data_IF_798857320869
#
_entry.id   IF_798857320869
#
_cell.length_a   1.000
_cell.length_b   1.000
_cell.length_c   1.000
_cell.angle_alpha   90.00
_cell.angle_beta   90.00
_cell.angle_gamma   90.00
#
_symmetry.space_group_name_H-M   'P 1'
#
loop_
_entity.id
_entity.type
_entity.pdbx_description
1 polymer ?
#
# COMPACT_ATOMS: atom_id res chain seq x y z
N UNK A 1 28.80 49.57 8.20
CA UNK A 1 27.66 48.21 7.33
C UNK A 1 26.55 47.61 8.24
N UNK A 2 25.68 47.14 8.29
CA UNK A 2 24.70 46.88 8.50
C UNK A 2 24.70 45.11 8.13
N UNK A 3 25.43 44.08 9.18
CA UNK A 3 24.85 42.56 8.42
C UNK A 3 23.46 42.15 8.51
N UNK A 4 22.42 42.16 6.99
CA UNK A 4 21.40 41.76 6.78
C UNK A 4 21.75 40.45 7.16
N UNK A 5 20.66 39.98 8.18
CA UNK A 5 20.43 38.47 8.12
C UNK A 5 19.31 37.88 7.64
N UNK A 6 19.41 36.81 6.80
CA UNK A 6 18.61 36.48 5.91
C UNK A 6 17.58 35.76 6.35
N UNK A 7 16.88 36.08 7.24
CA UNK A 7 15.89 34.79 8.32
C UNK A 7 14.60 34.58 6.61
N UNK A 8 15.28 33.32 6.09
CA UNK A 8 14.21 33.11 5.22
C UNK A 8 14.25 31.80 5.48
N UNK A 9 13.45 31.14 6.36
CA UNK A 9 12.79 29.63 6.41
C UNK A 9 11.75 29.53 5.51
N UNK A 10 12.29 28.75 4.57
CA UNK A 10 10.98 27.93 3.41
C UNK A 10 9.72 27.27 3.94
N UNK A 11 10.12 26.69 5.21
CA UNK A 11 9.54 25.30 5.84
C UNK A 11 8.57 25.70 6.13
N UNK A 12 7.45 25.31 5.51
CA UNK A 12 5.73 25.48 6.06
C UNK A 12 5.79 24.77 7.12
N UNK A 13 5.02 25.14 8.10
CA UNK A 13 4.02 24.20 9.17
C UNK A 13 3.46 23.30 8.34
N UNK A 14 3.49 22.28 8.89
CA UNK A 14 2.49 21.12 8.69
C UNK A 14 1.21 21.02 9.42
N UNK A 15 0.16 20.98 8.96
CA UNK A 15 -1.05 20.33 9.66
C UNK A 15 -1.27 18.99 10.26
N UNK A 16 -2.09 18.70 11.38
CA UNK A 16 -1.97 17.88 11.73
C UNK A 16 -2.47 16.65 11.21
N UNK A 17 -3.35 16.76 9.79
CA UNK A 17 -3.93 16.05 9.14
C UNK A 17 -2.35 15.45 8.29
N UNK A 18 -2.00 16.69 7.58
CA UNK A 18 -0.65 15.97 6.53
C UNK A 18 0.75 15.45 7.44
N UNK A 19 0.66 15.23 8.95
CA UNK A 19 1.46 14.56 9.79
C UNK A 19 0.61 13.31 9.83
N UNK A 20 -0.42 13.21 9.76
CA UNK A 20 -1.21 12.02 10.03
C UNK A 20 -1.15 11.03 8.81
N UNK A 21 -1.33 11.72 7.82
CA UNK A 21 -1.03 11.08 6.39
C UNK A 21 0.05 10.50 6.28
N UNK A 22 1.52 11.41 6.20
CA UNK A 22 2.61 11.15 6.15
C UNK A 22 3.01 9.68 7.19
N UNK A 23 2.23 9.55 8.28
CA UNK A 23 2.78 8.55 9.24
C UNK A 23 1.89 7.32 8.57
N UNK A 24 0.85 7.71 7.98
CA UNK A 24 0.18 6.17 7.26
C UNK A 24 0.69 5.95 6.33
N UNK A 25 1.27 6.74 5.35
CA UNK A 25 2.12 6.40 4.35
C UNK A 25 3.28 5.53 4.73
N UNK A 26 3.85 4.99 6.03
CA UNK A 26 4.79 4.43 5.81
C UNK A 26 4.10 3.33 7.33
N UNK A 27 2.68 2.85 7.18
CA UNK A 27 2.49 1.96 8.10
C UNK A 27 2.58 2.10 9.61
N UNK A 28 3.02 3.82 10.21
CA UNK A 28 2.73 3.97 11.17
C UNK A 28 4.87 3.83 11.97
N UNK A 29 5.89 2.91 11.06
CA UNK A 29 6.92 2.79 11.02
C UNK A 29 7.38 3.01 9.87
N UNK A 30 9.09 3.42 10.76
CA UNK A 30 10.26 4.09 10.33
C UNK A 30 10.65 3.19 9.12
N UNK A 31 10.36 3.99 7.58
CA UNK A 31 11.21 2.91 6.47
C UNK A 31 12.24 2.29 6.16
N UNK A 32 13.22 2.73 7.07
CA UNK A 32 14.50 2.45 7.17
C UNK A 32 15.14 2.17 7.79
N UNK A 33 14.56 1.73 9.28
CA UNK A 33 14.67 0.77 10.19
C UNK A 33 13.35 0.12 10.81
N UNK A 34 12.62 0.09 10.13
CA UNK A 34 10.97 -0.61 10.66
C UNK A 34 10.71 -0.65 12.30
N UNK A 35 11.17 0.24 13.09
CA UNK A 35 11.21 1.16 14.19
C UNK A 35 9.69 1.46 14.17
N UNK A 36 8.47 1.57 15.36
CA UNK A 36 7.52 2.03 15.58
C UNK A 36 7.84 3.30 15.43
N UNK A 37 6.70 4.07 14.96
CA UNK A 37 7.06 5.66 15.26
C UNK A 37 6.12 6.38 16.73
N UNK A 38 4.94 5.42 16.72
CA UNK A 38 4.32 5.71 17.88
C UNK A 38 3.90 4.72 18.88
N UNK A 39 5.17 5.24 20.05
CA UNK A 39 4.87 4.28 21.14
C UNK A 39 4.41 4.27 22.30
N UNK A 40 3.12 3.20 22.62
CA UNK A 40 2.46 3.42 24.17
C UNK A 40 3.59 2.41 25.07
N UNK A 41 3.47 3.74 26.29
CA UNK A 41 3.62 3.44 27.89
C UNK A 41 2.97 3.99 28.45
N UNK A 42 2.20 3.20 29.40
CA UNK A 42 1.49 3.58 30.82
C UNK A 42 0.29 4.31 30.02
N UNK A 43 -0.11 4.10 29.66
CA UNK A 43 -1.53 4.11 28.90
C UNK A 43 -1.34 5.44 27.81
N UNK A 44 -0.13 5.83 27.55
CA UNK A 44 0.15 7.15 26.99
C UNK A 44 0.64 7.02 25.58
N UNK A 45 0.43 7.56 24.49
CA UNK A 45 0.92 7.71 23.26
C UNK A 45 1.75 8.76 23.05
N UNK A 46 3.13 8.40 22.50
CA UNK A 46 4.33 8.94 22.56
C UNK A 46 4.57 8.85 20.92
N UNK A 47 4.54 10.11 20.15
CA UNK A 47 4.95 10.18 19.12
C UNK A 47 6.45 10.41 18.71
N UNK A 48 7.76 9.04 18.54
CA UNK A 48 8.81 9.36 18.12
C UNK A 48 9.18 9.56 16.38
N UNK A 49 7.96 9.90 15.56
CA UNK A 49 8.37 10.11 14.37
C UNK A 49 8.57 11.27 14.74
N UNK A 50 9.46 11.99 13.38
CA UNK A 50 9.41 13.12 12.97
C UNK A 50 9.40 13.36 11.45
N UNK A 51 9.05 14.25 10.85
CA UNK A 51 9.03 14.85 9.33
C UNK A 51 10.02 15.25 8.62
N UNK A 52 10.92 14.79 7.91
CA UNK A 52 12.07 14.78 7.23
C UNK A 52 11.62 15.43 5.81
N UNK A 53 12.52 16.33 5.50
CA UNK A 53 12.46 17.10 3.99
C UNK A 53 13.49 15.84 3.03
N UNK A 54 13.20 15.29 2.19
CA UNK A 54 13.79 14.56 1.40
C UNK A 54 15.02 15.09 0.33
N UNK A 55 14.79 16.44 -0.31
CA UNK A 55 15.66 17.51 -0.72
C UNK A 55 15.26 18.83 0.76
N UNK A 56 16.49 19.03 1.16
CA UNK A 56 16.17 20.05 1.73
C UNK A 56 15.28 21.33 1.81
N UNK A 57 14.86 21.78 2.51
CA UNK A 57 13.97 22.89 2.49
C UNK A 57 14.75 24.29 1.98
N UNK A 58 15.76 24.07 2.61
CA UNK A 58 16.94 25.44 2.49
C UNK A 58 18.17 24.89 2.60
N UNK A 59 19.02 24.43 1.61
CA UNK A 59 20.04 23.58 1.07
C UNK A 59 21.27 24.66 1.36
N UNK A 60 22.28 24.29 1.77
CA UNK A 60 23.47 25.16 2.52
C UNK A 60 24.11 24.68 1.01
N UNK A 61 24.59 25.76 0.23
CA UNK A 61 25.14 26.15 -0.80
C UNK A 61 26.14 25.00 -1.27
N UNK A 62 26.66 24.11 0.11
CA UNK A 62 27.24 22.60 -0.85
C UNK A 62 26.86 21.57 -0.90
N UNK A 63 25.26 21.64 -0.32
CA UNK A 63 24.29 20.06 -0.32
C UNK A 63 23.39 20.80 -1.56
N UNK A 64 23.66 21.84 -2.22
CA UNK A 64 23.62 22.18 -3.69
C UNK A 64 23.80 21.89 -4.98
N UNK A 65 25.39 22.18 -4.79
CA UNK A 65 26.38 21.35 -5.29
C UNK A 65 25.95 19.98 -5.18
N UNK A 66 25.98 19.00 -4.22
CA UNK A 66 26.07 17.80 -3.83
C UNK A 66 25.08 17.05 -4.51
N UNK A 67 24.22 17.85 -4.30
CA UNK A 67 22.75 16.95 -5.06
C UNK A 67 22.41 17.88 -6.59
N UNK A 68 23.40 18.87 -7.24
CA UNK A 68 22.79 19.26 -8.55
C UNK A 68 22.85 17.86 -9.32
N UNK A 69 21.81 18.38 -10.35
CA UNK A 69 21.93 17.00 -11.28
C UNK A 69 21.01 15.81 -10.65
N UNK A 70 20.32 15.61 -9.72
CA UNK A 70 19.90 14.34 -9.03
C UNK A 70 18.13 14.81 -9.24
N UNK A 71 17.19 13.79 -9.04
CA UNK A 71 15.93 13.99 -9.31
C UNK A 71 15.39 15.13 -8.13
N UNK A 72 14.78 15.76 -8.24
CA UNK A 72 13.70 15.90 -7.52
C UNK A 72 12.47 15.11 -7.30
N UNK A 73 11.91 15.41 -6.33
CA UNK A 73 9.97 14.22 -6.38
C UNK A 73 9.08 15.49 -6.35
N UNK A 74 9.16 16.82 -6.26
CA UNK A 74 8.65 17.56 -6.52
C UNK A 74 9.79 18.67 -7.08
N UNK A 75 8.57 20.26 -8.21
CA UNK A 75 8.91 21.51 -7.58
C UNK A 75 9.09 21.72 -6.83
N UNK A 76 8.73 21.68 -5.79
CA UNK A 76 7.80 22.27 -4.33
C UNK A 76 8.59 21.77 -3.29
N UNK A 77 9.49 22.16 -2.52
CA UNK A 77 10.30 21.61 -1.78
C UNK A 77 9.11 20.94 -0.44
N UNK A 78 8.17 22.23 -0.37
CA UNK A 78 7.17 21.38 0.43
C UNK A 78 5.84 20.90 0.85
N UNK A 79 5.91 19.95 -0.89
CA UNK A 79 4.81 19.50 -0.91
C UNK A 79 5.00 17.85 -0.80
N UNK A 80 4.00 17.26 -0.31
CA UNK A 80 3.86 15.69 0.38
C UNK A 80 4.61 14.80 0.10
N UNK A 81 5.02 14.74 -1.26
CA UNK A 81 5.84 14.19 -2.01
C UNK A 81 7.20 14.27 -1.77
N UNK A 82 7.79 15.42 -1.10
CA UNK A 82 9.07 15.64 -0.81
C UNK A 82 9.23 15.47 0.87
N UNK A 83 8.21 15.02 1.17
CA UNK A 83 8.49 15.25 2.89
C UNK A 83 8.29 13.59 3.40
N UNK A 84 9.45 12.75 4.54
CA UNK A 84 8.87 11.47 4.71
C UNK A 84 8.85 11.13 6.38
N UNK A 85 7.95 10.59 6.87
CA UNK A 85 8.04 10.03 8.15
C UNK A 85 9.31 9.14 8.64
N UNK A 86 10.54 9.55 9.44
CA UNK A 86 11.04 8.39 10.17
C UNK A 86 11.24 9.07 11.27
N UNK A 87 11.72 7.65 12.00
CA UNK A 87 12.29 7.80 13.75
C UNK A 87 13.49 9.18 14.09
N UNK A 88 13.72 9.66 15.25
CA UNK A 88 14.42 10.68 15.29
C UNK A 88 16.03 10.14 14.98
N UNK A 89 16.19 8.90 15.17
CA UNK A 89 17.59 8.26 15.11
C UNK A 89 18.26 8.67 13.35
N UNK A 90 17.39 7.64 12.32
CA UNK A 90 17.12 8.06 11.10
C UNK A 90 17.36 9.21 10.63
N UNK A 91 16.39 9.71 11.06
CA UNK A 91 16.28 11.38 10.68
C UNK A 91 17.50 12.15 10.98
N UNK A 92 17.58 12.19 12.29
CA UNK A 92 19.75 12.69 11.92
C UNK A 92 20.57 12.53 11.61
N UNK A 93 20.49 11.06 11.25
CA UNK A 93 21.31 10.03 10.38
C UNK A 93 21.52 10.72 8.76
N UNK A 94 20.48 10.91 8.09
CA UNK A 94 19.93 11.18 7.05
C UNK A 94 20.37 12.74 6.86
N UNK A 95 19.60 13.51 7.76
CA UNK A 95 20.48 15.17 7.54
C UNK A 95 21.55 15.56 8.34
N UNK A 96 22.40 15.21 8.88
CA UNK A 96 23.82 15.53 9.81
C UNK A 96 24.65 14.42 9.43
N UNK A 97 25.97 14.21 8.79
CA UNK A 97 25.55 15.03 7.44
C UNK A 97 24.94 14.62 6.10
N UNK A 98 24.08 15.25 5.28
CA UNK A 98 23.78 14.92 4.43
C UNK A 98 24.37 14.54 2.98
N UNK A 99 24.32 12.99 2.71
CA UNK A 99 25.40 12.28 1.73
C UNK A 99 24.21 12.35 0.72
N UNK A 100 24.78 11.99 -0.37
CA UNK A 100 24.48 11.86 -1.50
C UNK A 100 23.71 10.73 -1.53
N UNK A 101 24.07 9.56 -1.06
CA UNK A 101 23.68 7.73 -0.64
C UNK A 101 22.59 8.23 -0.48
N UNK A 102 22.37 9.09 1.04
CA UNK A 102 21.59 9.34 1.77
C UNK A 102 20.27 9.68 1.61
N UNK A 103 20.76 10.45 -0.04
CA UNK A 103 19.41 11.54 -0.94
C UNK A 103 18.76 10.25 -1.33
N UNK A 104 19.53 9.38 -2.15
CA UNK A 104 19.30 8.45 -3.35
C UNK A 104 18.37 7.58 -2.50
N UNK A 105 18.87 7.09 -1.58
CA UNK A 105 18.05 5.70 -0.86
C UNK A 105 16.66 6.41 -0.23
N UNK A 106 16.52 7.79 0.20
CA UNK A 106 15.43 8.33 0.89
C UNK A 106 14.71 8.31 -0.47
N UNK A 107 15.14 9.02 -1.60
CA UNK A 107 14.13 9.11 -2.86
C UNK A 107 13.77 7.79 -3.26
N UNK A 108 14.56 6.49 -3.46
CA UNK A 108 14.02 5.61 -3.82
C UNK A 108 12.78 4.70 -3.01
N UNK A 109 13.15 5.06 -1.29
CA UNK A 109 11.95 4.61 -0.39
C UNK A 109 10.71 5.38 -0.90
N UNK A 110 10.56 6.97 -1.17
CA UNK A 110 9.70 7.85 -1.34
C UNK A 110 8.99 7.64 -2.55
N UNK A 111 9.51 7.36 -3.70
CA UNK A 111 9.45 6.81 -4.66
C UNK A 111 8.44 5.32 -4.84
N UNK A 112 8.65 4.30 -3.93
CA UNK A 112 8.47 3.02 -3.77
C UNK A 112 6.75 3.06 -3.18
N UNK A 113 6.77 4.09 -2.10
CA UNK A 113 5.82 4.58 -1.30
C UNK A 113 4.66 5.21 -1.93
N UNK A 114 5.15 5.90 -2.88
CA UNK A 114 4.15 7.07 -3.99
C UNK A 114 3.26 6.12 -5.33
N UNK A 115 4.40 5.23 -5.29
CA UNK A 115 3.98 3.82 -6.44
C UNK A 115 2.82 3.01 -6.26
N UNK A 116 3.33 2.48 -4.68
CA UNK A 116 2.61 1.68 -3.84
C UNK A 116 0.93 2.28 -3.95
N UNK A 117 0.76 3.34 -3.44
CA UNK A 117 -0.19 4.40 -2.97
C UNK A 117 -1.20 4.96 -4.35
N UNK A 118 -0.79 4.50 -5.48
CA UNK A 118 -0.95 4.88 -6.87
C UNK A 118 -1.62 3.43 -7.13
N UNK A 119 -0.88 2.39 -6.86
CA UNK A 119 -1.93 1.09 -7.43
C UNK A 119 -3.33 0.82 -5.97
N UNK A 120 -2.39 0.91 -4.96
CA UNK A 120 -4.07 1.09 -3.99
C UNK A 120 -4.70 2.55 -4.33
N UNK A 121 -5.01 3.58 -5.00
CA UNK A 121 -5.85 4.36 -5.20
C UNK A 121 -6.41 3.81 -6.44
N UNK A 122 -5.88 3.26 -7.52
CA UNK A 122 -6.45 2.91 -8.74
C UNK A 122 -7.19 1.45 -8.34
N UNK A 123 -7.20 0.42 -6.82
CA UNK A 123 -7.60 -0.54 -6.98
C UNK A 123 -8.81 -0.12 -6.41
N UNK A 124 -9.20 0.97 -5.23
CA UNK A 124 -10.35 1.34 -5.20
C UNK A 124 -11.34 2.03 -5.74
N UNK A 125 -11.01 2.27 -7.39
CA UNK A 125 -11.21 2.80 -8.47
C UNK A 125 -11.94 1.72 -8.52
N UNK A 126 -11.49 1.16 -8.88
CA UNK A 126 -11.71 -0.19 -9.94
C UNK A 126 -12.84 -1.29 -8.57
N UNK A 127 -14.07 -1.29 -9.66
CA UNK A 127 -15.15 -1.72 -8.65
C UNK A 127 -15.20 -3.36 -9.46
N UNK A 128 -13.99 -4.08 -9.44
CA UNK A 128 -14.01 -5.61 -9.89
C UNK A 128 -15.09 -6.31 -9.14
N UNK A 129 -15.49 -6.09 -7.75
CA UNK A 129 -16.21 -6.89 -7.25
C UNK A 129 -17.69 -6.51 -7.66
N UNK A 130 -18.22 -5.70 -8.78
CA UNK A 130 -19.13 -5.07 -8.96
C UNK A 130 -19.41 -5.68 -10.21
N UNK A 131 -18.18 -5.74 -11.33
CA UNK A 131 -17.91 -6.51 -12.72
C UNK A 131 -18.10 -8.24 -12.55
N UNK A 132 -17.68 -8.38 -10.92
CA UNK A 132 -17.56 -10.21 -11.22
C UNK A 132 -18.94 -10.28 -11.05
N UNK A 133 -19.90 -9.71 -10.29
CA UNK A 133 -21.11 -10.03 -9.52
C UNK A 133 -22.02 -9.56 -10.83
N UNK A 134 -21.53 -8.62 -11.63
CA UNK A 134 -22.34 -8.66 -12.86
C UNK A 134 -22.31 -9.49 -14.17
N UNK A 135 -21.36 -10.31 -14.21
CA UNK A 135 -21.08 -11.64 -14.98
C UNK A 135 -21.86 -12.32 -14.22
N UNK A 136 -21.74 -12.78 -12.81
CA UNK A 136 -22.24 -13.89 -12.30
C UNK A 136 -23.76 -13.95 -11.97
N UNK A 137 -24.46 -12.69 -12.03
CA UNK A 137 -25.26 -12.37 -12.47
C UNK A 137 -26.12 -12.90 -13.53
N UNK A 138 -25.06 -12.38 -14.51
CA UNK A 138 -25.77 -12.97 -16.25
C UNK A 138 -25.53 -14.25 -16.23
N UNK A 139 -24.41 -14.74 -16.13
CA UNK A 139 -24.17 -16.40 -15.68
C UNK A 139 -25.60 -17.23 -15.22
N UNK A 140 -25.78 -16.76 -13.68
CA UNK A 140 -27.04 -17.83 -13.27
C UNK A 140 -28.02 -17.34 -14.04
N UNK A 141 -28.45 -16.18 -14.51
CA UNK A 141 -29.63 -15.96 -15.32
C UNK A 141 -29.55 -16.88 -16.43
N UNK A 142 -28.47 -16.73 -17.10
CA UNK A 142 -28.28 -17.26 -18.67
C UNK A 142 -27.52 -18.97 -18.68
N UNK A 143 -27.23 -19.50 -17.63
CA UNK A 143 -27.25 -20.97 -17.13
C UNK A 143 -27.85 -21.49 -16.79
N UNK A 144 -28.78 -21.68 -16.04
CA UNK A 144 -30.07 -22.28 -15.65
C UNK A 144 -31.23 -22.93 -16.03
N UNK A 145 -31.27 -22.32 -17.70
CA UNK A 145 -31.96 -22.68 -18.36
C UNK A 145 -31.77 -24.19 -18.96
N UNK A 146 -31.31 -25.12 -18.55
CA UNK A 146 -31.03 -26.76 -18.93
C UNK A 146 -31.09 -27.45 -17.79
N UNK A 147 -32.00 -27.17 -16.96
CA UNK A 147 -32.36 -28.21 -15.72
C UNK A 147 -33.56 -28.86 -15.04
N UNK A 148 -34.57 -28.45 -16.01
CA UNK A 148 -35.62 -29.54 -15.76
C UNK A 148 -35.75 -30.86 -16.01
N UNK A 149 -34.67 -31.98 -15.18
CA UNK A 149 -34.87 -33.04 -14.90
C UNK A 149 -34.13 -33.61 -13.83
N UNK A 150 -34.81 -34.62 -13.21
CA UNK A 150 -34.30 -35.35 -11.69
C UNK A 150 -33.53 -34.90 -10.76
N UNK A 151 -34.48 -35.38 -10.06
CA UNK A 151 -34.59 -35.08 -8.14
C UNK A 151 -33.86 -36.50 -7.74
N UNK A 152 -33.00 -36.54 -6.65
CA UNK A 152 -32.72 -37.42 -6.16
C UNK A 152 -31.26 -37.30 -5.29
N UNK A 153 -31.58 -36.77 -3.80
CA UNK A 153 -30.67 -36.28 -3.21
C UNK A 153 -29.81 -37.97 -2.34
N UNK A 154 -28.86 -37.75 -2.66
CA UNK A 154 -27.58 -38.86 -2.38
C UNK A 154 -26.26 -37.63 -1.92
N UNK A 155 -25.41 -37.56 -1.12
CA UNK A 155 -24.55 -36.62 -0.52
C UNK A 155 -23.54 -38.42 -0.78
N UNK A 156 -22.20 -37.49 -1.52
CA UNK A 156 -21.44 -38.72 -1.84
C UNK A 156 -20.23 -38.16 -0.70
N UNK A 157 -19.46 -38.96 0.35
CA UNK A 157 -18.50 -38.92 0.92
C UNK A 157 -17.01 -38.91 0.16
N UNK A 158 -16.12 -38.33 -0.03
CA UNK A 158 -14.63 -37.88 -1.27
C UNK A 158 -13.08 -37.53 -0.19
N UNK A 159 -12.77 -38.37 -0.46
CA UNK A 159 -11.43 -38.39 -0.27
C UNK A 159 -10.60 -37.80 -1.22
N UNK A 160 -9.61 -36.91 -0.88
CA UNK A 160 -8.86 -35.36 -1.69
C UNK A 160 -8.02 -35.85 -1.71
N UNK A 161 -7.46 -36.79 -3.01
CA UNK A 161 -6.06 -36.86 -3.62
C UNK A 161 -5.94 -36.07 -4.69
N UNK A 162 -5.28 -35.15 -5.22
CA UNK A 162 -4.42 -34.53 -6.28
C UNK A 162 -5.34 -34.17 -7.68
N UNK A 163 -5.84 -33.44 -7.88
CA UNK A 163 -6.85 -32.60 -8.90
C UNK A 163 -6.12 -32.54 -10.51
N UNK A 164 -4.61 -32.60 -10.60
CA UNK A 164 -3.53 -32.63 -11.76
C UNK A 164 -4.09 -33.80 -12.48
N UNK A 165 -4.79 -34.71 -12.40
CA UNK A 165 -5.05 -35.68 -13.75
C UNK A 165 -6.48 -35.92 -14.41
N UNK A 166 -6.88 -35.03 -14.26
CA UNK A 166 -9.10 -35.34 -14.25
C UNK A 166 -9.54 -34.33 -15.07
N UNK A 167 -9.01 -33.01 -15.85
CA UNK A 167 -9.62 -32.42 -16.09
C UNK A 167 -9.63 -32.39 -17.96
N UNK A 168 -10.08 -33.36 -18.79
CA UNK A 168 -10.06 -33.20 -20.10
C UNK A 168 -11.56 -32.62 -20.57
N UNK A 169 -11.70 -32.26 -21.92
CA UNK A 169 -12.58 -31.41 -22.45
C UNK A 169 -14.23 -32.49 -22.95
N UNK A 170 -14.33 -34.05 -22.47
CA UNK A 170 -15.51 -34.90 -22.39
C UNK A 170 -15.94 -34.74 -20.86
N UNK A 171 -15.84 -33.90 -19.99
CA UNK A 171 -16.35 -33.70 -18.54
C UNK A 171 -17.67 -33.03 -18.85
N UNK A 172 -18.60 -33.74 -18.54
CA UNK A 172 -20.20 -33.28 -18.41
C UNK A 172 -20.09 -32.54 -17.45
N UNK A 173 -21.10 -31.60 -17.71
CA UNK A 173 -21.64 -30.34 -17.05
C UNK A 173 -21.72 -30.63 -15.37
N UNK A 174 -22.61 -31.54 -15.23
CA UNK A 174 -22.46 -31.86 -13.79
C UNK A 174 -21.96 -32.22 -12.76
N UNK A 175 -20.41 -32.76 -13.65
CA UNK A 175 -18.82 -32.34 -12.75
C UNK A 175 -18.90 -31.35 -12.26
N UNK A 176 -18.27 -30.15 -13.30
CA UNK A 176 -18.62 -28.91 -13.49
C UNK A 176 -19.22 -28.34 -12.15
N UNK A 177 -20.47 -28.67 -11.80
CA UNK A 177 -20.82 -27.67 -11.51
C UNK A 177 -21.02 -28.41 -9.68
N UNK A 178 -20.59 -29.31 -9.39
CA UNK A 178 -19.91 -29.96 -7.86
C UNK A 178 -19.05 -29.38 -7.38
N UNK A 179 -17.62 -29.14 -8.68
CA UNK A 179 -16.64 -28.36 -8.50
C UNK A 179 -17.15 -27.02 -8.21
N UNK A 180 -17.97 -26.29 -8.39
CA UNK A 180 -18.02 -24.93 -8.07
C UNK A 180 -18.82 -24.61 -6.76
N UNK A 181 -19.70 -25.66 -6.48
CA UNK A 181 -20.51 -25.85 -5.05
C UNK A 181 -20.14 -25.84 -3.94
N UNK A 182 -18.29 -26.66 -4.11
CA UNK A 182 -17.55 -27.30 -3.14
C UNK A 182 -16.59 -25.69 -3.27
N UNK A 183 -16.28 -25.32 -3.85
CA UNK A 183 -15.63 -23.84 -3.66
C UNK A 183 -16.60 -22.63 -3.03
N UNK A 184 -17.24 -22.88 -3.15
CA UNK A 184 -18.63 -22.02 -2.49
C UNK A 184 -18.58 -22.12 -1.27
N UNK A 185 -19.35 -23.27 -0.50
CA UNK A 185 -19.02 -23.67 0.63
C UNK A 185 -17.95 -23.41 1.38
N UNK A 186 -16.57 -23.88 0.85
CA UNK A 186 -15.24 -23.47 1.29
C UNK A 186 -15.20 -21.81 1.81
N UNK A 187 -15.73 -21.01 0.92
CA UNK A 187 -16.20 -19.55 1.18
C UNK A 187 -16.61 -19.07 2.46
N UNK A 188 -17.92 -19.66 2.97
CA UNK A 188 -18.75 -19.65 4.12
C UNK A 188 -17.88 -20.49 5.49
N UNK A 189 -16.98 -20.80 5.19
CA UNK A 189 -16.66 -21.92 6.55
C UNK A 189 -15.46 -20.25 7.00
N UNK A 190 -14.97 -19.72 6.17
CA UNK A 190 -14.12 -18.23 5.77
C UNK A 190 -14.19 -17.21 6.90
N UNK A 191 -15.78 -17.16 6.51
CA UNK A 191 -16.91 -16.13 7.20
C UNK A 191 -17.62 -16.50 9.27
N UNK A 192 -16.88 -17.73 8.84
CA UNK A 192 -17.91 -17.82 10.28
C UNK A 192 -16.13 -18.32 11.70
N UNK A 193 -15.44 -17.99 11.42
CA UNK A 193 -14.27 -17.94 12.02
C UNK A 193 -13.76 -16.63 12.62
#
# INVERSE_FOLDING_TARGET
MPYMGKDTDNRKSLTENKVRLLHGEVNGKCPKCSKVLINEKNERYTNNGEIAHIYPCNPLPHEEKLLAGQVLLHDDVNNLSNLIALCKSCHNEFDNPRTLTGYLEMVEIKQAILAQRKLETKRDSIKIEQEINNVLDWLSRHCEADEQQNNSNEEPKYDVKELDKKSDKTLKYRTKKRFVQILTNSMYISMAS
#
